data_IF_709189274491
#
_entry.id   IF_709189274491
#
_cell.length_a   1.000
_cell.length_b   1.000
_cell.length_c   1.000
_cell.angle_alpha   90.00
_cell.angle_beta   90.00
_cell.angle_gamma   90.00
#
_symmetry.space_group_name_H-M   'P 1'
#
loop_
_entity.id
_entity.type
_entity.pdbx_description
1 polymer ?
#
# COMPACT_ATOMS: atom_id res chain seq x y z
N UNK A 1 0.65 -19.57 -39.37
CA UNK A 1 1.39 -18.70 -39.81
C UNK A 1 1.61 -17.86 -38.48
N UNK A 2 2.62 -18.37 -37.49
CA UNK A 2 2.92 -17.34 -36.34
C UNK A 2 3.94 -17.85 -35.53
N UNK A 3 5.08 -18.70 -36.19
CA UNK A 3 6.07 -18.90 -35.21
C UNK A 3 7.18 -17.76 -36.06
N UNK A 4 7.17 -17.46 -34.51
CA UNK A 4 8.48 -15.62 -34.90
C UNK A 4 9.23 -15.68 -32.96
N UNK A 5 10.16 -17.09 -33.21
CA UNK A 5 11.20 -16.95 -32.98
C UNK A 5 11.61 -15.78 -31.56
N UNK A 6 11.64 -16.84 -30.45
CA UNK A 6 12.45 -16.58 -29.06
C UNK A 6 13.75 -16.71 -29.73
N UNK A 7 14.59 -15.82 -29.08
CA UNK A 7 16.03 -15.72 -29.06
C UNK A 7 16.27 -15.42 -27.65
N UNK A 8 16.55 -16.24 -26.68
CA UNK A 8 17.16 -16.07 -25.83
C UNK A 8 18.73 -16.16 -25.26
N UNK A 9 19.03 -14.47 -25.20
CA UNK A 9 20.56 -14.11 -25.31
C UNK A 9 20.96 -14.68 -23.99
N UNK A 10 22.23 -15.93 -23.83
CA UNK A 10 22.35 -16.20 -22.51
C UNK A 10 23.55 -15.32 -22.28
N UNK A 11 23.32 -14.52 -21.31
CA UNK A 11 24.86 -13.70 -21.33
C UNK A 11 25.32 -14.21 -19.80
N UNK A 12 26.35 -15.24 -19.43
CA UNK A 12 27.11 -15.14 -18.48
C UNK A 12 28.16 -14.82 -18.03
N UNK A 13 27.60 -13.86 -17.41
CA UNK A 13 28.93 -13.24 -16.04
C UNK A 13 29.25 -13.98 -15.08
N UNK A 14 30.58 -14.44 -15.38
CA UNK A 14 31.22 -14.97 -13.69
C UNK A 14 31.11 -13.85 -12.56
N UNK A 15 30.51 -14.37 -11.18
CA UNK A 15 30.37 -13.81 -10.27
C UNK A 15 29.24 -14.30 -9.44
N UNK A 16 29.02 -15.22 -8.58
CA UNK A 16 28.18 -15.83 -7.86
C UNK A 16 27.13 -17.06 -8.54
N UNK A 17 27.11 -18.30 -8.29
CA UNK A 17 25.95 -19.28 -9.01
C UNK A 17 24.45 -19.69 -8.84
N UNK A 18 23.88 -18.35 -8.36
CA UNK A 18 22.20 -18.63 -7.94
C UNK A 18 21.47 -17.54 -8.96
N UNK A 19 21.77 -16.62 -9.47
CA UNK A 19 21.33 -15.19 -10.17
C UNK A 19 21.29 -15.51 -11.49
N UNK A 20 20.22 -16.17 -12.56
CA UNK A 20 19.98 -16.10 -13.72
C UNK A 20 18.86 -15.00 -13.95
N UNK A 21 19.76 -13.73 -14.43
CA UNK A 21 19.32 -12.44 -15.03
C UNK A 21 18.75 -12.91 -16.80
N UNK A 22 17.20 -13.28 -16.71
CA UNK A 22 16.40 -12.42 -18.19
C UNK A 22 15.93 -11.60 -18.05
N UNK A 23 16.37 -10.84 -19.49
CA UNK A 23 15.96 -9.33 -19.99
C UNK A 23 15.09 -9.68 -21.01
N UNK A 24 13.72 -9.46 -20.77
CA UNK A 24 12.55 -9.77 -22.02
C UNK A 24 12.60 -8.36 -22.58
N UNK A 25 13.60 -7.73 -23.94
CA UNK A 25 12.86 -6.79 -24.04
C UNK A 25 12.06 -7.11 -25.44
N UNK A 26 10.62 -6.54 -24.98
CA UNK A 26 9.06 -6.27 -25.96
C UNK A 26 9.83 -4.97 -26.66
N UNK A 27 10.27 -4.44 -28.20
CA UNK A 27 10.14 -3.71 -28.81
C UNK A 27 8.91 -2.58 -29.17
N UNK A 28 9.07 -1.52 -27.70
CA UNK A 28 7.69 -0.70 -28.66
C UNK A 28 8.34 0.46 -28.86
N UNK A 29 7.89 1.68 -29.81
CA UNK A 29 8.23 2.81 -30.34
C UNK A 29 8.33 4.03 -29.37
N UNK A 30 8.97 4.96 -29.42
CA UNK A 30 8.97 5.97 -28.47
C UNK A 30 8.51 6.78 -28.02
N UNK A 31 7.68 6.49 -26.65
CA UNK A 31 7.15 7.95 -26.32
C UNK A 31 7.50 8.16 -24.72
N UNK A 32 7.44 9.30 -24.26
CA UNK A 32 7.82 10.05 -22.97
C UNK A 32 6.85 9.01 -21.93
N UNK A 33 7.78 7.98 -21.59
CA UNK A 33 6.85 7.28 -20.10
C UNK A 33 7.61 6.84 -18.85
N UNK A 34 7.17 7.52 -17.99
CA UNK A 34 7.60 7.50 -16.56
C UNK A 34 8.29 5.90 -16.07
N UNK A 35 8.75 5.49 -15.49
CA UNK A 35 9.38 4.23 -14.94
C UNK A 35 8.54 3.60 -13.93
N UNK A 36 7.63 2.27 -14.65
CA UNK A 36 6.73 1.90 -13.63
C UNK A 36 8.05 1.07 -12.67
N UNK A 37 7.70 0.46 -11.73
CA UNK A 37 8.26 -0.32 -10.50
C UNK A 37 8.63 -1.74 -11.23
N UNK A 38 9.87 -2.44 -11.50
CA UNK A 38 9.90 -3.73 -11.80
C UNK A 38 9.60 -4.68 -11.15
N UNK A 39 8.78 -5.72 -11.02
CA UNK A 39 8.49 -7.17 -10.39
C UNK A 39 9.44 -7.65 -10.38
N UNK A 40 10.63 -7.93 -9.53
CA UNK A 40 11.43 -8.93 -9.20
C UNK A 40 11.23 -10.18 -9.25
N UNK A 41 10.40 -11.46 -9.81
CA UNK A 41 10.22 -12.63 -9.45
C UNK A 41 11.35 -13.03 -9.12
N UNK A 42 11.44 -13.89 -7.76
CA UNK A 42 12.50 -14.96 -7.43
C UNK A 42 12.59 -16.12 -8.51
N UNK A 43 14.10 -16.68 -9.02
CA UNK A 43 14.03 -17.49 -9.70
C UNK A 43 12.71 -19.06 -9.65
N UNK A 44 12.81 -19.58 -8.40
CA UNK A 44 11.95 -20.65 -8.14
C UNK A 44 10.87 -20.47 -8.28
N UNK A 45 10.01 -19.62 -8.39
CA UNK A 45 8.86 -19.63 -8.68
C UNK A 45 8.76 -19.05 -10.23
N UNK A 46 8.98 -18.82 -10.84
CA UNK A 46 9.23 -18.88 -12.11
C UNK A 46 9.38 -20.05 -12.70
N UNK A 47 10.46 -20.96 -12.77
CA UNK A 47 10.37 -22.37 -12.93
C UNK A 47 9.20 -23.44 -12.70
N UNK A 48 8.48 -22.91 -11.55
CA UNK A 48 7.37 -23.94 -10.69
C UNK A 48 6.35 -23.23 -11.91
N UNK A 49 5.99 -22.15 -12.11
CA UNK A 49 5.33 -21.76 -13.23
C UNK A 49 5.34 -22.46 -14.79
N UNK A 50 6.62 -22.26 -14.84
CA UNK A 50 7.08 -22.50 -16.23
C UNK A 50 6.62 -24.56 -16.30
N UNK A 51 6.89 -24.85 -15.19
CA UNK A 51 6.73 -26.14 -15.03
C UNK A 51 5.39 -26.81 -15.23
N UNK A 52 4.15 -26.00 -14.41
CA UNK A 52 3.02 -26.37 -14.51
C UNK A 52 2.86 -25.89 -15.88
N UNK A 53 2.74 -24.84 -16.99
CA UNK A 53 2.66 -24.75 -18.36
C UNK A 53 3.08 -25.80 -18.78
N UNK A 54 4.35 -26.59 -18.65
CA UNK A 54 5.14 -27.40 -19.61
C UNK A 54 4.35 -28.81 -19.24
N UNK A 55 3.51 -28.96 -18.29
CA UNK A 55 2.90 -30.45 -17.48
C UNK A 55 1.30 -30.09 -18.08
N UNK A 56 0.78 -29.06 -18.82
CA UNK A 56 -0.55 -29.17 -19.31
C UNK A 56 -0.42 -28.82 -20.74
N UNK A 57 0.92 -28.94 -21.51
CA UNK A 57 1.16 -29.16 -22.91
C UNK A 57 1.24 -30.52 -23.66
N UNK A 58 1.36 -31.36 -22.41
CA UNK A 58 1.67 -33.26 -22.62
C UNK A 58 0.45 -34.18 -22.44
N UNK A 59 -0.91 -33.45 -22.74
CA UNK A 59 -2.20 -33.90 -22.81
C UNK A 59 -2.27 -34.31 -24.25
N UNK A 60 -1.71 -35.19 -24.48
CA UNK A 60 -1.66 -35.99 -25.89
C UNK A 60 -2.60 -35.87 -26.62
N UNK A 61 -2.00 -35.64 -27.88
CA UNK A 61 -2.75 -35.96 -29.05
C UNK A 61 -3.08 -37.34 -29.91
N UNK A 62 -4.13 -37.56 -28.87
CA UNK A 62 -5.10 -38.69 -29.59
C UNK A 62 -6.00 -38.33 -30.42
N UNK A 63 -6.12 -38.33 -31.75
CA UNK A 63 -7.42 -38.14 -32.66
C UNK A 63 -8.29 -39.03 -32.27
N UNK A 64 -9.01 -38.61 -31.20
CA UNK A 64 -10.71 -38.88 -30.42
C UNK A 64 -11.31 -37.63 -31.54
N UNK A 65 -11.97 -38.63 -32.41
CA UNK A 65 -13.87 -38.29 -33.54
C UNK A 65 -14.45 -37.52 -32.34
N UNK A 66 -14.53 -37.83 -31.05
CA UNK A 66 -15.16 -37.16 -30.55
C UNK A 66 -15.39 -35.93 -29.82
N UNK A 67 -16.41 -35.46 -29.50
CA UNK A 67 -16.31 -33.93 -28.25
C UNK A 67 -16.13 -34.24 -27.33
N UNK A 68 -14.96 -32.96 -26.71
CA UNK A 68 -13.81 -32.82 -26.06
C UNK A 68 -14.14 -31.64 -25.58
N UNK A 69 -14.73 -31.06 -24.18
CA UNK A 69 -15.16 -30.31 -24.04
C UNK A 69 -13.62 -29.33 -23.68
N UNK A 70 -13.38 -27.87 -24.01
CA UNK A 70 -12.40 -26.97 -23.46
C UNK A 70 -12.08 -26.59 -22.23
N UNK A 71 -13.16 -26.67 -21.75
CA UNK A 71 -12.83 -25.96 -20.03
C UNK A 71 -14.25 -26.82 -19.03
N UNK A 72 -13.93 -26.90 -17.95
CA UNK A 72 -15.05 -27.03 -16.92
C UNK A 72 -14.98 -25.84 -16.12
N UNK A 73 -15.88 -25.83 -14.96
CA UNK A 73 -15.93 -25.12 -13.90
C UNK A 73 -15.54 -25.46 -13.38
N UNK A 74 -15.11 -26.69 -12.60
CA UNK A 74 -14.62 -27.52 -11.72
C UNK A 74 -13.24 -28.05 -12.41
N UNK A 75 -11.92 -28.74 -11.92
CA UNK A 75 -11.36 -29.45 -12.11
C UNK A 75 -10.38 -29.14 -11.82
N UNK A 76 -9.76 -28.06 -12.32
CA UNK A 76 -8.38 -27.22 -12.23
C UNK A 76 -8.58 -26.66 -10.87
N UNK A 77 -9.31 -26.42 -10.20
CA UNK A 77 -9.48 -25.51 -8.38
C UNK A 77 -9.72 -26.54 -7.69
N UNK A 78 -9.72 -26.44 -6.24
CA UNK A 78 -10.31 -26.93 -5.10
C UNK A 78 -11.63 -26.33 -5.07
N UNK A 79 -13.09 -26.93 -4.59
CA UNK A 79 -14.05 -26.88 -4.78
C UNK A 79 -14.21 -26.47 -3.12
N UNK A 80 -14.52 -25.27 -2.78
CA UNK A 80 -14.99 -25.08 -1.18
C UNK A 80 -16.55 -25.02 -1.06
N UNK A 81 -17.00 -24.38 -1.97
CA UNK A 81 -18.56 -24.53 -1.92
C UNK A 81 -19.36 -25.31 -2.22
N UNK A 82 -20.98 -25.31 -1.74
CA UNK A 82 -21.73 -26.47 -2.21
C UNK A 82 -21.79 -26.12 -4.15
N UNK A 83 -22.08 -27.57 -4.45
CA UNK A 83 -22.63 -27.59 -6.00
C UNK A 83 -23.92 -27.91 -6.53
N UNK A 84 -24.82 -26.96 -7.32
CA UNK A 84 -25.71 -27.05 -7.91
C UNK A 84 -25.74 -27.57 -9.47
N UNK A 85 -24.93 -27.25 -9.85
CA UNK A 85 -24.16 -27.08 -11.22
C UNK A 85 -22.85 -27.23 -11.88
N UNK A 86 -22.66 -27.79 -12.74
CA UNK A 86 -21.20 -28.15 -13.60
C UNK A 86 -21.60 -27.67 -14.80
N UNK A 87 -20.52 -26.68 -15.32
CA UNK A 87 -20.44 -26.39 -16.75
C UNK A 87 -19.19 -27.03 -17.68
N UNK A 88 -19.41 -27.49 -18.79
CA UNK A 88 -18.82 -28.23 -19.70
C UNK A 88 -18.73 -26.76 -20.75
N UNK A 89 -17.40 -26.31 -21.38
CA UNK A 89 -18.05 -25.46 -22.55
C UNK A 89 -16.63 -26.55 -23.81
N UNK A 90 -17.82 -26.34 -24.97
CA UNK A 90 -17.10 -26.69 -26.35
C UNK A 90 -16.95 -25.78 -27.38
N UNK A 91 -16.30 -25.93 -28.39
CA UNK A 91 -15.81 -25.05 -29.66
C UNK A 91 -16.71 -25.22 -30.26
N UNK A 92 -17.90 -25.57 -30.58
CA UNK A 92 -19.03 -25.97 -31.09
C UNK A 92 -20.09 -26.01 -30.84
N UNK A 93 -20.89 -25.63 -31.55
CA UNK A 93 -22.61 -26.08 -31.10
C UNK A 93 -22.98 -27.33 -30.69
N UNK A 94 -23.08 -27.66 -29.74
CA UNK A 94 -23.86 -28.99 -29.09
C UNK A 94 -25.07 -28.69 -29.02
N UNK A 95 -25.42 -30.31 -28.45
CA UNK A 95 -27.07 -30.67 -28.38
C UNK A 95 -26.77 -32.01 -27.30
N UNK A 96 -28.16 -32.23 -26.27
CA UNK A 96 -27.94 -33.24 -25.11
C UNK A 96 -29.27 -33.93 -25.87
N UNK A 97 -28.80 -35.36 -25.82
CA UNK A 97 -29.73 -36.84 -25.64
C UNK A 97 -30.68 -36.18 -24.33
N UNK A 98 -32.33 -36.33 -24.99
CA UNK A 98 -33.05 -36.27 -23.84
C UNK A 98 -32.94 -37.15 -23.00
N UNK A 99 -33.45 -36.56 -21.73
CA UNK A 99 -32.97 -37.47 -20.33
C UNK A 99 -32.21 -37.81 -20.03
N UNK A 100 -30.83 -37.80 -21.10
CA UNK A 100 -29.67 -37.99 -20.46
C UNK A 100 -28.82 -37.42 -19.49
N UNK A 101 -28.34 -38.34 -18.45
CA UNK A 101 -28.37 -37.94 -16.99
C UNK A 101 -26.24 -37.69 -16.69
N UNK A 102 -25.85 -36.82 -16.08
CA UNK A 102 -24.57 -36.91 -15.52
C UNK A 102 -24.76 -37.65 -14.29
N UNK A 103 -23.72 -38.27 -14.00
CA UNK A 103 -23.37 -38.80 -11.87
C UNK A 103 -22.33 -37.81 -11.44
N UNK A 104 -22.20 -37.86 -10.28
CA UNK A 104 -21.45 -37.18 -9.23
C UNK A 104 -20.99 -38.49 -8.58
N UNK A 105 -19.62 -38.95 -8.62
CA UNK A 105 -19.29 -39.81 -7.63
C UNK A 105 -18.03 -39.67 -7.01
N UNK A 106 -18.06 -40.64 -5.46
CA UNK A 106 -17.06 -40.74 -5.02
C UNK A 106 -16.19 -42.19 -4.99
N UNK A 107 -15.22 -42.24 -5.58
CA UNK A 107 -14.80 -43.38 -5.81
C UNK A 107 -15.46 -44.16 -7.22
N UNK A 108 -16.40 -45.03 -6.58
CA UNK A 108 -17.67 -45.77 -7.71
C UNK A 108 -18.74 -45.63 -7.20
N UNK A 109 -18.70 -45.43 -6.34
CA UNK A 109 -20.07 -44.58 -5.47
C UNK A 109 -21.08 -43.85 -6.10
N UNK A 110 -22.10 -43.67 -6.70
CA UNK A 110 -22.86 -42.60 -7.22
C UNK A 110 -23.63 -41.31 -5.91
N UNK A 111 -23.16 -40.57 -5.86
CA UNK A 111 -23.90 -39.46 -4.64
C UNK A 111 -24.57 -38.86 -5.51
N UNK A 112 -24.42 -38.46 -6.66
CA UNK A 112 -25.99 -37.79 -7.10
C UNK A 112 -26.14 -37.94 -8.61
N UNK A 113 -27.58 -37.88 -9.33
CA UNK A 113 -27.49 -37.36 -10.81
C UNK A 113 -27.63 -36.63 -11.31
N UNK A 114 -27.22 -35.82 -11.88
CA UNK A 114 -27.48 -34.55 -12.61
C UNK A 114 -28.59 -34.72 -13.87
N UNK A 115 -29.61 -33.53 -14.31
CA UNK A 115 -29.81 -33.45 -15.76
C UNK A 115 -28.90 -32.71 -16.58
N UNK A 116 -29.43 -33.50 -17.55
CA UNK A 116 -28.38 -32.05 -18.87
C UNK A 116 -28.93 -31.30 -19.74
N UNK A 117 -28.65 -30.10 -19.36
CA UNK A 117 -29.17 -28.79 -20.44
C UNK A 117 -27.87 -28.58 -21.33
N UNK A 118 -28.50 -27.73 -22.49
CA UNK A 118 -27.37 -27.30 -23.74
C UNK A 118 -27.44 -25.81 -23.99
N UNK A 119 -27.07 -24.78 -24.38
CA UNK A 119 -26.85 -23.78 -24.96
C UNK A 119 -25.64 -23.59 -26.17
N UNK A 120 -26.19 -23.10 -27.02
CA UNK A 120 -25.11 -22.16 -27.89
C UNK A 120 -25.41 -20.87 -27.87
N UNK A 121 -24.29 -20.02 -28.22
CA UNK A 121 -23.02 -18.91 -28.54
C UNK A 121 -22.90 -18.87 -29.89
N UNK A 122 -23.78 -18.21 -30.85
CA UNK A 122 -22.94 -18.29 -32.31
C UNK A 122 -22.80 -16.91 -32.06
N UNK A 123 -21.18 -16.42 -31.90
CA UNK A 123 -20.78 -15.53 -32.45
C UNK A 123 -20.25 -14.76 -34.02
N UNK A 124 -19.72 -13.62 -34.05
CA UNK A 124 -18.86 -13.89 -35.95
C UNK A 124 -17.61 -14.53 -36.20
N UNK A 125 -17.61 -14.83 -35.20
CA UNK A 125 -15.91 -15.52 -35.06
C UNK A 125 -15.77 -16.68 -34.76
N UNK A 126 -17.18 -17.17 -34.15
CA UNK A 126 -17.14 -18.67 -33.70
C UNK A 126 -18.48 -19.09 -32.74
N UNK A 127 -18.65 -20.53 -32.85
CA UNK A 127 -19.24 -21.34 -31.80
C UNK A 127 -18.72 -21.89 -31.12
N UNK A 128 -20.25 -21.34 -30.13
CA UNK A 128 -19.24 -22.21 -28.66
C UNK A 128 -20.54 -22.48 -27.59
N UNK A 129 -20.45 -24.40 -27.43
CA UNK A 129 -21.50 -24.81 -26.87
C UNK A 129 -21.44 -25.14 -25.52
N UNK A 130 -22.19 -24.63 -24.42
CA UNK A 130 -22.09 -25.20 -22.80
C UNK A 130 -23.29 -26.24 -23.30
N UNK A 131 -22.60 -27.25 -22.13
CA UNK A 131 -23.62 -28.24 -21.38
C UNK A 131 -23.69 -27.94 -20.07
N UNK A 132 -24.37 -27.47 -19.01
CA UNK A 132 -24.48 -27.45 -17.69
C UNK A 132 -24.75 -29.10 -17.22
N UNK A 133 -25.03 -29.29 -16.02
CA UNK A 133 -24.95 -30.49 -15.61
C UNK A 133 -26.15 -29.81 -14.20
N UNK A 134 -26.85 -29.98 -13.79
CA UNK A 134 -27.53 -29.25 -13.26
C UNK A 134 -28.37 -30.47 -11.86
N UNK A 135 -27.89 -30.36 -10.58
CA UNK A 135 -28.15 -31.67 -10.00
C UNK A 135 -29.72 -30.76 -8.98
N UNK A 136 -30.18 -31.40 -9.16
CA UNK A 136 -31.88 -31.30 -8.32
C UNK A 136 -31.92 -30.51 -6.74
N UNK A 137 -30.68 -30.38 -6.39
CA UNK A 137 -30.41 -29.75 -4.53
C UNK A 137 -29.13 -29.17 -4.98
N UNK A 138 -28.91 -28.72 -3.86
CA UNK A 138 -27.14 -27.78 -3.61
C UNK A 138 -26.64 -28.98 -2.90
N UNK A 139 -25.47 -29.55 -3.49
CA UNK A 139 -24.58 -30.49 -2.81
C UNK A 139 -23.71 -29.95 -2.26
N UNK A 140 -23.92 -30.09 -0.80
CA UNK A 140 -22.77 -29.78 0.16
C UNK A 140 -21.66 -31.21 0.36
N UNK A 141 -20.55 -31.39 -0.48
CA UNK A 141 -19.74 -32.37 -0.58
C UNK A 141 -19.09 -32.48 1.05
N UNK A 142 -19.01 -33.82 1.44
CA UNK A 142 -17.57 -33.89 2.59
C UNK A 142 -16.12 -33.65 1.92
N UNK A 143 -15.69 -33.03 3.48
CA UNK A 143 -14.39 -32.17 2.99
C UNK A 143 -13.45 -32.99 3.08
N UNK A 144 -12.56 -33.20 2.46
CA UNK A 144 -11.15 -34.13 2.34
C UNK A 144 -11.25 -35.21 1.56
N UNK A 145 -12.32 -34.90 0.10
CA UNK A 145 -12.45 -35.96 -0.60
C UNK A 145 -12.08 -35.74 -1.91
N UNK A 146 -12.43 -37.18 -2.88
CA UNK A 146 -12.03 -36.56 -4.14
C UNK A 146 -13.24 -37.00 -4.86
N UNK A 147 -13.86 -36.18 -5.93
CA UNK A 147 -15.16 -36.52 -6.45
C UNK A 147 -14.97 -36.53 -8.01
N UNK A 148 -16.03 -36.94 -8.85
CA UNK A 148 -15.49 -36.49 -10.12
C UNK A 148 -17.10 -37.08 -11.11
N UNK A 149 -17.17 -35.75 -11.67
CA UNK A 149 -18.37 -35.62 -12.96
C UNK A 149 -18.47 -36.13 -13.67
N UNK A 150 -19.12 -37.61 -13.82
CA UNK A 150 -19.04 -38.36 -15.43
C UNK A 150 -20.14 -38.04 -15.92
N UNK A 151 -20.07 -37.96 -17.25
CA UNK A 151 -20.95 -37.43 -18.50
C UNK A 151 -20.68 -38.77 -19.12
N UNK A 152 -21.81 -39.45 -19.13
CA UNK A 152 -21.73 -41.04 -20.81
C UNK A 152 -21.67 -40.49 -21.78
N UNK A 153 -20.88 -41.49 -22.36
CA UNK A 153 -20.80 -41.72 -24.35
C UNK A 153 -21.86 -41.45 -24.44
N UNK A 154 -22.25 -40.97 -25.66
CA UNK A 154 -23.51 -40.66 -26.41
C UNK A 154 -24.05 -39.50 -25.65
N UNK A 155 -23.81 -38.97 -24.63
CA UNK A 155 -24.81 -37.82 -24.41
C UNK A 155 -24.97 -36.53 -24.78
N UNK A 156 -23.91 -36.57 -25.28
CA UNK A 156 -23.55 -35.16 -26.10
C UNK A 156 -22.92 -34.91 -27.39
N UNK A 157 -23.97 -34.54 -28.29
CA UNK A 157 -23.66 -34.70 -29.79
C UNK A 157 -23.20 -33.25 -31.03
N UNK A 158 -22.73 -33.24 -31.48
CA UNK A 158 -22.62 -31.26 -32.52
C UNK A 158 -24.07 -31.62 -32.70
N UNK A 159 -23.93 -30.31 -32.38
CA UNK A 159 -25.45 -29.26 -32.96
C UNK A 159 -25.19 -29.78 -34.94
N UNK A 160 -26.35 -30.46 -34.76
CA UNK A 160 -27.29 -30.38 -36.41
C UNK A 160 -26.40 -31.70 -37.13
N UNK A 161 -26.08 -32.74 -36.20
CA UNK A 161 -25.50 -33.92 -36.75
C UNK A 161 -25.57 -34.85 -35.34
N UNK A 162 -26.04 -36.50 -35.11
CA UNK A 162 -25.75 -37.62 -34.57
C UNK A 162 -24.85 -38.06 -35.19
N UNK A 163 -23.61 -38.25 -35.87
CA UNK A 163 -22.88 -38.68 -36.02
C UNK A 163 -21.53 -38.42 -35.03
N UNK A 164 -21.73 -37.35 -34.42
CA UNK A 164 -20.16 -37.10 -33.81
C UNK A 164 -20.87 -36.65 -32.31
N UNK A 165 -20.51 -38.04 -31.35
CA UNK A 165 -20.96 -37.86 -29.93
C UNK A 165 -19.27 -37.52 -28.94
N UNK A 166 -19.86 -37.45 -28.05
CA UNK A 166 -18.54 -37.17 -26.55
C UNK A 166 -18.71 -38.93 -26.24
N UNK A 167 -16.94 -39.35 -26.23
CA UNK A 167 -17.01 -40.44 -25.40
C UNK A 167 -17.14 -40.00 -23.85
N UNK A 168 -17.07 -41.09 -23.04
CA UNK A 168 -16.95 -40.54 -21.44
C UNK A 168 -16.36 -39.00 -20.99
N UNK A 169 -17.49 -38.40 -21.04
CA UNK A 169 -16.15 -37.42 -19.97
C UNK A 169 -16.28 -37.64 -18.50
N UNK A 170 -15.00 -37.48 -18.08
CA UNK A 170 -15.16 -37.80 -16.48
C UNK A 170 -13.96 -36.29 -16.18
N UNK A 171 -14.52 -35.32 -15.11
CA UNK A 171 -13.71 -34.66 -14.44
C UNK A 171 -13.23 -34.54 -12.97
N UNK A 172 -12.66 -34.88 -12.75
CA UNK A 172 -12.11 -34.76 -11.17
C UNK A 172 -11.83 -33.65 -10.59
N UNK A 173 -12.01 -33.31 -9.24
CA UNK A 173 -12.02 -32.15 -8.47
C UNK A 173 -12.31 -32.64 -6.84
N UNK A 174 -11.18 -32.18 -5.65
CA UNK A 174 -11.28 -32.12 -4.40
C UNK A 174 -12.12 -30.71 -4.07
N UNK A 175 -12.85 -31.62 -3.08
CA UNK A 175 -13.55 -30.69 -1.53
C UNK A 175 -12.30 -30.67 -0.60
N UNK A 176 -11.60 -29.95 -0.35
CA UNK A 176 -10.22 -29.87 0.33
C UNK A 176 -10.42 -29.82 2.03
N UNK A 177 -9.74 -30.29 2.69
CA UNK A 177 -9.81 -30.51 4.53
C UNK A 177 -10.15 -29.05 5.10
N UNK A 178 -9.25 -28.33 4.46
CA UNK A 178 -8.69 -26.61 5.26
C UNK A 178 -8.54 -26.15 3.97
N UNK A 179 -8.27 -24.52 4.20
CA UNK A 179 -8.42 -23.37 3.31
C UNK A 179 -7.33 -23.75 2.15
N UNK A 180 -6.57 -24.44 2.26
CA UNK A 180 -5.04 -24.63 1.67
C UNK A 180 -3.94 -23.23 2.25
N UNK A 181 -3.23 -23.20 2.11
CA UNK A 181 -1.79 -22.62 2.63
C UNK A 181 -2.14 -20.83 2.43
N UNK A 182 -1.99 -20.33 3.46
CA UNK A 182 -2.29 -18.56 3.68
C UNK A 182 -1.26 -17.93 3.09
N UNK A 183 -1.37 -17.29 2.35
CA UNK A 183 0.03 -16.27 1.44
C UNK A 183 0.24 -14.81 2.38
N UNK A 184 0.41 -14.90 3.14
CA UNK A 184 1.00 -13.39 3.37
C UNK A 184 0.87 -12.33 2.75
N UNK A 185 0.59 -10.47 3.09
CA UNK A 185 0.16 -9.49 2.18
C UNK A 185 1.78 -9.09 2.25
N UNK A 186 2.86 -9.51 3.50
CA UNK A 186 4.32 -8.98 3.07
C UNK A 186 4.95 -9.70 3.33
N UNK A 187 5.98 -9.88 2.52
CA UNK A 187 7.52 -11.15 2.72
C UNK A 187 7.52 -11.27 3.74
N UNK A 188 8.08 -12.49 4.08
CA UNK A 188 8.74 -13.56 5.42
C UNK A 188 10.06 -12.73 5.19
N UNK A 189 10.62 -12.37 6.75
CA UNK A 189 11.72 -11.15 7.11
C UNK A 189 11.53 -9.95 6.19
N UNK A 190 11.01 -9.48 5.36
CA UNK A 190 11.02 -8.41 5.11
C UNK A 190 10.64 -7.06 6.05
N UNK A 191 11.12 -6.03 5.58
CA UNK A 191 11.09 -4.47 6.26
C UNK A 191 10.12 -3.89 6.07
N UNK A 192 8.75 -3.58 6.82
CA UNK A 192 7.97 -2.93 7.05
C UNK A 192 8.27 -1.55 7.76
N UNK A 193 8.27 0.01 7.28
CA UNK A 193 8.04 0.62 7.63
C UNK A 193 6.57 1.18 7.93
N UNK A 194 5.78 1.31 6.92
CA UNK A 194 4.37 1.33 7.71
C UNK A 194 2.93 0.57 6.72
N UNK A 195 2.11 0.51 7.12
CA UNK A 195 1.02 0.24 7.05
C UNK A 195 0.01 0.24 7.43
N UNK A 196 -1.26 -0.03 5.98
CA UNK A 196 -2.86 0.29 6.52
C UNK A 196 -3.40 -0.72 6.58
N UNK A 197 -3.06 -1.77 5.90
CA UNK A 197 -3.31 -3.58 6.48
C UNK A 197 -2.41 -4.58 6.22
N UNK A 198 -2.48 -5.78 6.97
CA UNK A 198 -1.67 -6.95 6.76
C UNK A 198 -2.40 -8.00 7.23
N UNK A 199 -2.43 -8.64 6.39
CA UNK A 199 -2.89 -10.13 6.24
C UNK A 199 -2.29 -11.14 5.86
N UNK A 200 -3.04 -12.43 5.41
CA UNK A 200 -3.03 -12.99 4.69
C UNK A 200 -4.01 -13.27 3.50
N UNK A 201 -3.81 -14.03 2.33
CA UNK A 201 -4.67 -14.95 0.92
C UNK A 201 -4.65 -15.59 0.95
N UNK A 202 -6.01 -16.06 0.86
CA UNK A 202 -6.53 -17.69 1.02
C UNK A 202 -7.33 -17.62 -0.84
N UNK A 203 -6.92 -19.18 -1.38
CA UNK A 203 -7.29 -19.53 -2.71
C UNK A 203 -8.51 -19.47 -2.71
N UNK A 204 -9.51 -19.21 -1.48
CA UNK A 204 -10.64 -18.47 -1.85
C UNK A 204 -11.26 -17.28 -1.40
N UNK A 205 -12.53 -17.26 -1.61
CA UNK A 205 -13.50 -15.71 -0.05
C UNK A 205 -13.30 -16.77 0.76
N UNK A 206 -13.59 -15.86 2.01
CA UNK A 206 -13.25 -16.26 3.47
C UNK A 206 -14.50 -15.48 4.27
N UNK A 207 -14.85 -16.41 4.85
CA UNK A 207 -15.72 -15.70 6.42
C UNK A 207 -15.45 -15.56 7.47
N UNK A 208 -15.37 -14.76 8.10
CA UNK A 208 -14.82 -14.58 9.50
C UNK A 208 -15.63 -15.91 10.46
N UNK A 209 -15.01 -16.35 11.41
CA UNK A 209 -15.86 -17.31 12.41
C UNK A 209 -15.90 -16.07 13.44
N UNK A 210 -17.26 -16.60 14.54
CA UNK A 210 -17.29 -16.04 15.78
C UNK A 210 -16.15 -16.03 16.52
N UNK A 211 -15.60 -14.87 17.16
CA UNK A 211 -14.79 -14.28 18.02
C UNK A 211 -13.16 -14.71 17.21
N UNK A 212 -13.34 -14.62 16.11
CA UNK A 212 -11.84 -14.71 15.41
C UNK A 212 -11.32 -13.73 15.72
N UNK A 213 -9.80 -13.85 15.51
CA UNK A 213 -9.15 -12.74 15.93
C UNK A 213 -7.91 -13.01 15.33
N UNK A 214 -7.41 -11.73 15.11
CA UNK A 214 -5.40 -11.86 14.69
C UNK A 214 -4.79 -11.46 15.74
N UNK A 215 -3.39 -11.84 15.80
CA UNK A 215 -2.83 -11.03 17.04
C UNK A 215 -1.10 -10.57 16.49
N UNK A 216 -0.97 -9.06 16.74
CA UNK A 216 0.03 -8.52 16.41
C UNK A 216 1.25 -8.95 17.84
N UNK A 217 2.38 -9.12 17.30
CA UNK A 217 3.39 -9.78 19.22
C UNK A 217 4.86 -8.83 17.85
N UNK A 218 5.40 -7.99 18.80
CA UNK A 218 6.61 -7.70 19.29
C UNK A 218 7.56 -8.38 19.87
N UNK A 219 8.90 -8.71 19.34
CA UNK A 219 10.00 -9.62 19.53
C UNK A 219 9.26 -10.91 20.52
N UNK A 220 8.21 -11.65 19.74
CA UNK A 220 7.11 -12.83 20.21
C UNK A 220 6.37 -12.52 21.17
N UNK A 221 6.21 -11.05 21.92
CA UNK A 221 5.53 -11.14 23.11
C UNK A 221 3.60 -10.58 22.49
N UNK A 222 2.96 -10.87 22.71
CA UNK A 222 1.36 -10.24 21.47
C UNK A 222 1.66 -8.66 22.41
N UNK A 223 1.24 -7.84 21.05
CA UNK A 223 1.21 -6.32 21.80
C UNK A 223 -0.72 -6.39 21.79
N UNK A 224 -1.14 -6.93 20.97
CA UNK A 224 -2.25 -6.82 20.48
C UNK A 224 -2.88 -7.69 19.72
N UNK A 225 -4.26 -8.05 20.15
CA UNK A 225 -5.39 -9.18 19.30
C UNK A 225 -6.70 -7.90 19.27
N UNK A 226 -6.43 -8.32 17.71
CA UNK A 226 -7.80 -7.62 17.21
C UNK A 226 -8.48 -8.77 16.43
N UNK A 227 -9.95 -7.83 15.79
CA UNK A 227 -10.86 -8.50 15.09
C UNK A 227 -10.16 -9.03 13.99
N UNK A 228 -10.41 -9.76 13.39
CA UNK A 228 -9.82 -10.05 11.82
C UNK A 228 -11.05 -10.02 11.04
N UNK A 229 -10.42 -9.03 10.11
CA UNK A 229 -11.12 -8.34 8.93
C UNK A 229 -11.12 -9.68 8.07
N UNK A 230 -12.43 -9.37 6.90
CA UNK A 230 -12.11 -9.96 6.01
C UNK A 230 -13.27 -9.51 4.86
N UNK A 231 -12.34 -10.16 3.95
CA UNK A 231 -12.55 -9.18 2.54
C UNK A 231 -12.55 -10.01 1.42
N UNK A 232 -12.77 -9.93 0.23
CA UNK A 232 -12.18 -10.52 -1.14
C UNK A 232 -11.50 -9.48 -1.82
N UNK A 233 -10.64 -10.04 -3.06
CA UNK A 233 -10.25 -9.20 -4.38
C UNK A 233 -10.31 -10.34 -5.35
N UNK A 234 -11.35 -10.39 -6.07
CA UNK A 234 -11.13 -11.52 -7.51
C UNK A 234 -11.98 -12.53 -7.18
N UNK A 235 -10.53 -13.73 -6.96
CA UNK A 235 -11.30 -14.53 -6.31
C UNK A 235 -10.53 -15.16 -5.15
N UNK A 236 -9.95 -14.43 -4.59
CA UNK A 236 -8.71 -14.79 -2.96
C UNK A 236 -9.66 -13.47 -2.10
N UNK A 237 -9.67 -14.65 -1.28
CA UNK A 237 -10.22 -14.52 0.45
C UNK A 237 -9.15 -13.34 0.94
N UNK A 238 -9.31 -12.90 1.41
CA UNK A 238 -8.02 -11.98 2.65
C UNK A 238 -8.85 -11.85 4.02
N UNK A 239 -7.85 -12.18 4.79
CA UNK A 239 -8.32 -11.92 6.73
C UNK A 239 -6.75 -11.32 7.34
N UNK A 240 -7.18 -10.18 8.07
CA UNK A 240 -6.44 -9.92 7.94
C UNK A 240 -6.37 -8.61 9.53
N UNK A 241 -5.81 -7.25 9.66
CA UNK A 241 -6.18 -6.25 10.26
C UNK A 241 -6.13 -5.22 9.13
N UNK A 242 -7.28 -4.19 9.67
CA UNK A 242 -7.17 -2.91 8.80
C UNK A 242 -7.10 -2.27 9.82
N UNK A 243 -5.78 -1.35 10.18
CA UNK A 243 -5.45 -0.09 10.98
C UNK A 243 -6.64 0.86 10.89
N UNK A 244 -7.42 1.23 10.27
CA UNK A 244 -7.63 2.30 9.90
C UNK A 244 -7.05 3.50 9.42
N UNK A 245 -5.62 3.20 9.71
CA UNK A 245 -4.84 4.90 9.20
C UNK A 245 -3.25 3.76 9.12
N UNK A 246 -2.58 4.43 8.62
CA UNK A 246 -0.63 3.39 8.74
C UNK A 246 -0.28 3.64 9.89
N UNK A 247 -0.15 2.63 10.32
CA UNK A 247 0.47 1.78 11.43
C UNK A 247 2.04 1.98 11.14
N UNK A 248 2.29 2.39 12.33
CA UNK A 248 4.03 2.68 11.70
C UNK A 248 4.95 1.57 12.65
N UNK A 249 5.75 1.03 12.22
CA UNK A 249 6.83 -0.13 12.60
C UNK A 249 7.94 0.16 13.10
N UNK A 250 8.33 -0.01 14.54
CA UNK A 250 9.80 0.79 15.16
C UNK A 250 10.56 0.08 13.98
N UNK A 251 12.01 0.93 13.89
CA UNK A 251 12.80 0.53 13.04
C UNK A 251 13.38 -0.81 13.86
N UNK A 252 14.23 -1.82 13.27
CA UNK A 252 15.00 -3.09 13.91
C UNK A 252 14.37 -3.48 14.85
N UNK A 253 13.02 -3.79 15.15
CA UNK A 253 12.06 -4.70 15.57
C UNK A 253 11.07 -5.62 14.86
N UNK A 254 11.83 -6.61 15.41
CA UNK A 254 10.58 -7.44 15.03
C UNK A 254 9.24 -7.70 15.42
N UNK A 255 8.50 -8.27 14.40
CA UNK A 255 7.11 -8.35 14.38
C UNK A 255 6.56 -9.88 14.30
N UNK A 256 5.88 -10.04 14.45
CA UNK A 256 5.12 -11.51 14.12
C UNK A 256 3.49 -11.13 14.34
N UNK A 257 3.06 -11.35 12.70
CA UNK A 257 1.24 -11.49 12.39
C UNK A 257 0.98 -12.89 12.61
N UNK A 258 0.04 -13.33 14.02
CA UNK A 258 -0.70 -14.55 14.35
C UNK A 258 -1.83 -14.79 13.56
N UNK A 259 -2.53 -15.64 12.46
CA UNK A 259 -3.68 -16.02 12.58
C UNK A 259 -4.11 -17.62 13.10
N UNK A 260 -4.68 -17.54 13.85
CA UNK A 260 -4.78 -18.80 14.77
C UNK A 260 -5.35 -19.66 13.64
N UNK A 261 -5.41 -21.27 13.88
CA UNK A 261 -6.27 -21.97 13.52
C UNK A 261 -7.68 -21.82 13.53
N UNK A 262 -8.31 -21.65 12.51
CA UNK A 262 -10.37 -21.65 12.87
C UNK A 262 -10.34 -20.51 13.04
N UNK A 263 -9.78 -19.22 12.59
CA UNK A 263 -10.04 -17.91 13.04
C UNK A 263 -10.72 -17.82 11.84
N UNK A 264 -11.17 -18.19 10.32
CA UNK A 264 -11.51 -17.65 9.39
C UNK A 264 -12.13 -19.19 8.70
N UNK A 265 -13.08 -19.18 7.60
CA UNK A 265 -13.50 -20.38 7.02
C UNK A 265 -13.85 -19.97 5.36
N UNK A 266 -14.22 -21.14 4.93
CA UNK A 266 -14.64 -20.79 3.29
C UNK A 266 -15.79 -20.57 3.93
N UNK A 267 -16.23 -19.22 2.52
CA UNK A 267 -17.68 -18.25 2.92
C UNK A 267 -18.71 -19.07 2.82
N UNK A 268 -19.11 -20.22 2.51
CA UNK A 268 -20.09 -20.68 2.15
C UNK A 268 -19.82 -21.93 3.22
N UNK A 269 -18.69 -22.70 4.10
CA UNK A 269 -18.46 -24.16 4.18
C UNK A 269 -17.80 -23.40 5.66
N UNK A 270 -18.27 -23.14 6.95
CA UNK A 270 -17.82 -23.04 7.88
C UNK A 270 -16.93 -24.05 8.59
N UNK A 271 -17.35 -25.35 7.84
CA UNK A 271 -16.08 -26.54 8.37
C UNK A 271 -14.84 -26.53 7.73
N UNK A 272 -15.04 -25.66 6.41
CA UNK A 272 -13.27 -25.70 6.23
C UNK A 272 -13.02 -24.48 6.67
N UNK A 273 -11.96 -24.76 7.59
CA UNK A 273 -11.17 -23.67 8.14
C UNK A 273 -9.66 -23.41 7.96
N UNK A 274 -8.79 -22.21 8.19
CA UNK A 274 -7.73 -21.70 8.03
C UNK A 274 -7.10 -22.68 8.86
N UNK A 275 -5.29 -23.64 8.32
CA UNK A 275 -4.42 -23.61 9.58
C UNK A 275 -4.13 -22.84 9.96
N UNK A 276 -2.99 -22.82 11.30
CA UNK A 276 -2.91 -21.29 12.05
C UNK A 276 -1.29 -20.99 11.12
N UNK A 277 -1.47 -19.52 10.67
CA UNK A 277 -0.26 -18.80 9.88
C UNK A 277 0.38 -17.80 10.82
N UNK A 278 1.76 -17.88 10.40
CA UNK A 278 2.08 -16.75 10.84
C UNK A 278 2.98 -16.19 10.19
N UNK A 279 3.16 -14.70 9.87
CA UNK A 279 4.61 -14.09 8.84
C UNK A 279 5.29 -13.27 9.98
N UNK A 280 6.19 -13.54 9.78
CA UNK A 280 7.69 -12.37 10.53
C UNK A 280 8.36 -11.33 9.40
N UNK A 281 8.37 -9.76 10.22
CA UNK A 281 9.03 -8.79 9.83
C UNK A 281 9.37 -7.47 10.58
N UNK A 282 10.09 -6.69 9.92
CA UNK A 282 11.05 -6.05 10.77
C UNK A 282 10.61 -4.65 10.43
N UNK A 283 10.60 -4.24 11.64
CA UNK A 283 9.73 -2.62 11.58
C UNK A 283 11.32 -1.79 11.07
N UNK A 284 10.46 -0.90 9.87
CA UNK A 284 11.50 -0.11 9.37
C UNK A 284 11.21 1.75 9.60
N UNK A 285 10.14 1.66 10.65
CA UNK A 285 9.79 3.61 10.98
C UNK A 285 10.82 3.84 11.47
N UNK A 286 11.44 4.65 11.41
CA UNK A 286 12.56 5.95 12.52
C UNK A 286 11.67 7.18 12.36
N UNK A 287 11.34 7.55 13.30
CA UNK A 287 10.81 9.00 13.56
C UNK A 287 11.78 10.05 13.21
N UNK A 288 11.01 10.87 11.75
CA UNK A 288 11.97 11.91 11.43
C UNK A 288 12.29 12.34 12.70
N UNK A 289 14.24 12.85 12.71
CA UNK A 289 14.80 13.56 13.23
C UNK A 289 14.19 15.14 13.20
N UNK A 290 13.54 15.51 14.46
CA UNK A 290 12.44 16.94 15.01
C UNK A 290 14.33 17.80 14.71
N UNK A 291 13.92 18.74 13.71
CA UNK A 291 15.35 19.92 13.70
C UNK A 291 15.54 20.59 14.72
N UNK A 292 16.48 20.75 15.19
CA UNK A 292 16.86 21.43 16.67
C UNK A 292 16.94 22.92 16.15
N UNK A 293 15.01 23.96 16.46
CA UNK A 293 15.01 25.31 15.75
C UNK A 293 14.14 25.83 16.98
N UNK A 294 14.34 27.11 17.04
CA UNK A 294 14.15 27.68 18.08
C UNK A 294 12.06 28.16 18.09
N UNK A 295 11.58 27.96 18.94
CA UNK A 295 9.81 28.18 18.76
C UNK A 295 9.78 29.94 19.16
N UNK A 296 10.46 30.46 19.52
CA UNK A 296 10.38 31.81 20.00
C UNK A 296 11.73 33.16 20.02
N UNK A 297 11.65 33.81 19.62
CA UNK A 297 12.63 34.69 19.76
C UNK A 297 12.52 36.30 19.97
N UNK A 298 12.98 36.81 21.45
CA UNK A 298 12.90 38.06 21.90
C UNK A 298 13.01 38.99 20.98
N UNK A 299 13.85 39.12 19.83
CA UNK A 299 13.28 40.13 18.99
C UNK A 299 12.11 40.25 18.49
N UNK A 300 10.76 39.08 18.04
CA UNK A 300 9.67 39.42 18.05
C UNK A 300 8.75 40.53 18.59
N UNK A 301 9.21 40.54 19.78
CA UNK A 301 8.14 41.82 20.80
C UNK A 301 9.21 43.20 20.72
N UNK A 302 10.97 42.54 20.75
CA UNK A 302 11.01 44.27 20.75
C UNK A 302 12.04 44.33 19.28
N UNK A 303 11.88 45.22 19.40
CA UNK A 303 12.86 45.63 17.85
C UNK A 303 13.71 46.86 18.05
N UNK A 304 15.16 46.58 18.29
CA UNK A 304 15.93 47.40 19.36
C UNK A 304 16.18 48.24 18.16
N UNK A 305 16.35 49.88 18.36
CA UNK A 305 16.50 51.12 17.10
C UNK A 305 17.42 51.62 16.98
N UNK A 306 18.45 51.41 18.03
CA UNK A 306 19.56 51.91 18.40
C UNK A 306 21.01 50.91 18.85
N UNK A 307 20.66 50.26 19.65
CA UNK A 307 21.71 49.54 20.29
C UNK A 307 21.05 48.25 19.91
N UNK A 308 21.93 46.87 19.84
CA UNK A 308 21.46 45.35 20.16
C UNK A 308 22.26 44.80 21.18
N UNK A 309 21.33 44.39 22.20
CA UNK A 309 22.07 43.94 23.54
C UNK A 309 22.14 42.38 23.38
N UNK A 310 21.00 41.74 23.89
CA UNK A 310 20.92 40.43 24.17
C UNK A 310 19.92 39.73 23.55
N UNK A 311 19.90 39.24 22.35
CA UNK A 311 18.71 38.49 22.02
C UNK A 311 18.92 36.71 22.28
N UNK A 312 17.29 36.43 22.67
CA UNK A 312 17.27 35.72 23.61
C UNK A 312 16.09 34.41 22.87
N UNK A 313 16.67 33.15 22.42
CA UNK A 313 16.27 32.33 21.14
C UNK A 313 15.49 30.90 22.19
N UNK A 314 14.37 30.89 21.79
CA UNK A 314 13.66 29.76 22.95
C UNK A 314 13.40 28.46 22.48
N UNK A 315 14.12 27.29 23.03
CA UNK A 315 13.93 26.18 22.24
C UNK A 315 12.97 24.98 23.29
N UNK A 316 12.06 24.73 22.51
CA UNK A 316 11.00 23.15 23.51
C UNK A 316 11.28 22.15 23.74
N UNK A 317 12.60 21.88 23.57
CA UNK A 317 13.89 20.62 24.00
C UNK A 317 15.22 21.19 24.32
N UNK A 318 15.95 19.81 24.92
CA UNK A 318 17.32 20.10 25.93
C UNK A 318 17.89 20.72 24.40
N UNK A 319 19.09 21.74 24.71
CA UNK A 319 20.02 22.10 23.98
C UNK A 319 21.24 21.78 24.55
N UNK A 320 22.24 21.66 23.66
CA UNK A 320 24.30 22.22 24.33
C UNK A 320 24.50 22.92 23.39
N UNK A 321 25.66 23.81 23.29
CA UNK A 321 26.39 24.47 22.98
C UNK A 321 27.72 22.91 22.42
N UNK A 322 28.07 23.98 20.60
CA UNK A 322 28.95 22.62 20.12
C UNK A 322 30.59 22.91 20.58
N UNK A 323 31.20 22.82 20.17
CA UNK A 323 32.55 22.93 20.39
C UNK A 323 33.11 24.46 20.35
N UNK A 324 32.81 24.68 18.68
CA UNK A 324 32.94 25.99 18.38
C UNK A 324 31.85 27.18 17.97
N UNK A 325 30.77 27.34 19.18
CA UNK A 325 29.41 27.89 18.78
C UNK A 325 30.06 30.12 18.89
N UNK A 326 28.62 29.65 17.76
CA UNK A 326 29.27 31.18 17.61
C UNK A 326 27.31 31.72 16.84
N UNK A 327 27.45 33.04 17.20
CA UNK A 327 26.11 33.55 16.92
C UNK A 327 26.28 34.49 15.75
N UNK A 328 25.61 34.74 14.74
CA UNK A 328 26.60 36.30 14.31
C UNK A 328 25.49 37.54 14.02
N UNK A 329 25.55 38.61 13.94
CA UNK A 329 24.99 39.92 13.77
C UNK A 329 25.33 39.99 12.12
N UNK A 330 24.34 40.44 11.31
CA UNK A 330 24.83 39.93 9.86
C UNK A 330 24.12 41.45 9.53
N UNK A 331 25.04 42.10 8.40
CA UNK A 331 24.28 43.52 7.70
C UNK A 331 23.60 43.04 6.14
N UNK A 332 23.38 43.87 5.47
CA UNK A 332 22.97 43.67 4.11
C UNK A 332 22.61 42.23 3.83
N UNK A 333 21.39 41.48 4.17
CA UNK A 333 20.55 40.34 4.22
C UNK A 333 21.63 38.98 4.39
N UNK A 334 22.15 39.22 5.01
CA UNK A 334 23.16 38.57 5.92
C UNK A 334 24.64 38.16 4.74
N UNK A 335 24.99 38.84 4.31
CA UNK A 335 25.99 39.40 3.17
C UNK A 335 27.30 39.53 3.97
N UNK A 336 27.20 40.32 5.13
CA UNK A 336 28.69 40.90 5.74
C UNK A 336 28.56 40.67 7.23
N UNK A 337 29.15 39.67 7.77
CA UNK A 337 29.35 39.60 9.30
C UNK A 337 29.90 40.55 10.15
N UNK A 338 29.22 41.50 10.91
CA UNK A 338 29.61 42.54 11.27
C UNK A 338 30.07 42.25 12.80
N UNK A 339 29.61 41.31 13.68
CA UNK A 339 29.70 40.90 14.66
C UNK A 339 29.38 39.49 15.07
N UNK A 340 30.64 38.66 15.66
CA UNK A 340 30.21 37.18 16.15
C UNK A 340 30.43 37.61 17.48
N UNK A 341 29.34 35.90 18.10
CA UNK A 341 29.28 36.08 19.86
C UNK A 341 28.97 34.86 20.20
N UNK A 342 29.69 34.62 20.95
CA UNK A 342 29.49 33.33 22.12
C UNK A 342 28.67 33.30 22.40
N UNK A 343 27.69 32.02 22.47
CA UNK A 343 25.99 32.03 23.06
C UNK A 343 26.57 31.59 24.50
N UNK A 344 25.31 31.39 25.04
CA UNK A 344 25.19 30.79 26.07
C UNK A 344 24.00 30.11 26.24
N UNK A 345 23.95 29.00 27.06
CA UNK A 345 22.86 28.02 27.22
C UNK A 345 22.31 28.12 28.54
N UNK A 346 21.03 28.16 28.88
CA UNK A 346 20.33 28.51 30.41
C UNK A 346 18.98 27.50 29.97
N UNK A 347 19.14 27.00 31.11
CA UNK A 347 17.23 26.18 31.23
C UNK A 347 16.88 27.02 32.57
N UNK A 348 15.63 27.42 31.80
CA UNK A 348 14.76 28.53 32.97
C UNK A 348 13.01 28.03 32.98
N UNK A 349 12.79 27.73 34.36
CA UNK A 349 11.67 26.29 34.53
C UNK A 349 11.28 25.34 33.30
N UNK A 350 12.12 24.71 33.04
CA UNK A 350 11.95 24.07 32.19
C UNK A 350 12.22 24.24 30.23
N UNK A 351 12.45 25.60 30.22
CA UNK A 351 12.37 25.95 29.17
C UNK A 351 13.82 26.25 28.73
N UNK A 352 14.66 26.04 27.30
CA UNK A 352 16.29 25.95 26.91
C UNK A 352 16.26 27.20 26.24
N UNK A 353 16.75 28.18 26.74
CA UNK A 353 17.49 29.66 25.87
C UNK A 353 18.56 29.38 25.54
N UNK A 354 19.29 29.77 24.36
CA UNK A 354 20.28 30.40 23.90
C UNK A 354 20.33 31.68 23.69
N UNK A 355 21.20 32.16 24.55
CA UNK A 355 20.94 33.85 25.21
C UNK A 355 22.34 34.01 24.01
N UNK A 356 22.49 34.76 23.41
CA UNK A 356 23.46 35.49 22.10
C UNK A 356 23.58 37.13 22.77
N UNK A 357 24.47 37.84 23.67
CA UNK A 357 25.01 38.98 24.07
C UNK A 357 25.77 39.70 22.97
N UNK A 358 25.11 40.82 22.78
CA UNK A 358 25.81 41.93 21.55
C UNK A 358 26.34 43.05 22.01
N UNK A 359 26.42 42.94 23.73
CA UNK A 359 27.15 44.04 24.30
C UNK A 359 26.76 45.71 23.77
N UNK A 360 25.58 45.76 23.13
CA UNK A 360 25.22 47.06 23.03
C UNK A 360 25.82 47.24 21.74
N UNK A 361 25.75 46.87 20.76
CA UNK A 361 26.50 46.66 19.36
C UNK A 361 25.53 47.39 18.77
N UNK A 362 25.81 48.93 18.19
CA UNK A 362 25.04 50.26 18.13
C UNK A 362 24.91 49.80 16.47
N UNK A 363 23.84 49.85 16.05
CA UNK A 363 22.72 49.83 15.03
C UNK A 363 23.05 50.80 13.98
N UNK A 364 23.27 50.98 12.64
CA UNK A 364 23.02 52.15 11.83
C UNK A 364 21.83 52.60 11.60
N UNK A 365 21.38 53.38 11.37
CA UNK A 365 19.91 53.93 10.66
C UNK A 365 19.92 53.39 9.06
N UNK A 366 18.61 53.03 8.92
CA UNK A 366 18.73 52.36 7.14
C UNK A 366 19.27 51.48 7.10
N UNK A 367 20.05 50.54 8.12
CA UNK A 367 20.97 49.55 7.56
C UNK A 367 20.10 47.98 8.28
N UNK A 368 20.04 47.17 6.80
CA UNK A 368 18.86 46.01 7.73
C UNK A 368 20.16 45.03 8.27
N UNK A 369 19.73 44.47 9.54
CA UNK A 369 20.54 43.55 10.27
C UNK A 369 19.70 42.01 10.49
N UNK A 370 20.62 41.22 10.69
CA UNK A 370 20.26 39.67 10.82
C UNK A 370 20.81 39.29 11.97
N UNK A 371 20.15 38.52 12.88
CA UNK A 371 20.83 37.47 14.02
C UNK A 371 21.17 36.02 12.87
N UNK A 372 22.29 35.47 13.17
CA UNK A 372 22.33 34.21 12.62
C UNK A 372 22.81 33.30 13.04
N UNK A 373 22.17 31.92 13.34
CA UNK A 373 22.79 31.29 14.02
C UNK A 373 23.44 30.39 12.82
N UNK A 374 24.30 29.64 13.24
CA UNK A 374 24.31 28.99 11.89
C UNK A 374 24.48 27.24 12.29
N UNK A 375 24.82 26.22 11.01
CA UNK A 375 24.59 25.27 11.05
C UNK A 375 25.29 24.57 11.74
N UNK A 376 25.35 23.53 13.10
CA UNK A 376 25.97 23.00 14.05
C UNK A 376 26.30 24.04 15.13
N UNK A 377 25.84 25.01 15.58
CA UNK A 377 26.22 25.94 16.47
C UNK A 377 25.82 25.27 18.38
N UNK A 378 24.26 24.29 17.71
CA UNK A 378 23.64 23.94 19.07
C UNK A 378 23.88 22.53 18.54
N UNK A 379 24.00 21.52 19.80
CA UNK A 379 23.31 19.98 19.68
C UNK A 379 21.97 19.71 20.93
N UNK A 380 21.66 18.78 20.41
CA UNK A 380 20.39 18.21 21.40
C UNK A 380 21.62 17.67 22.76
N UNK A 381 20.69 17.66 23.78
CA UNK A 381 21.87 17.12 25.30
C UNK A 381 21.26 15.75 25.67
N UNK A 382 20.07 15.14 24.47
CA UNK A 382 20.08 13.86 25.01
C UNK A 382 19.36 12.76 23.66
N UNK A 383 19.70 12.09 23.58
CA UNK A 383 19.31 11.34 22.84
C UNK A 383 20.69 10.89 21.42
N UNK A 384 20.08 10.86 20.38
CA UNK A 384 21.10 11.00 19.04
C UNK A 384 20.94 12.34 18.79
N UNK A 385 22.42 12.45 18.66
CA UNK A 385 22.72 13.76 18.09
C UNK A 385 22.66 14.69 17.01
N UNK A 386 21.62 15.75 17.45
CA UNK A 386 21.09 16.43 15.95
C UNK A 386 21.90 17.61 16.52
N UNK A 387 22.11 18.67 15.06
CA UNK A 387 22.81 19.80 15.11
C UNK A 387 21.54 20.44 15.14
N UNK A 388 22.00 22.33 14.99
CA UNK A 388 20.81 22.91 14.70
C UNK A 388 20.89 23.07 12.75
N UNK A 389 19.98 23.08 11.82
CA UNK A 389 20.14 24.09 10.73
C UNK A 389 20.64 25.73 10.83
N UNK A 390 21.27 25.80 9.83
CA UNK A 390 21.60 27.64 9.85
C UNK A 390 19.71 28.34 10.22
N UNK A 391 19.80 29.19 10.99
CA UNK A 391 18.83 29.97 11.32
C UNK A 391 18.99 31.32 11.15
N UNK A 392 17.97 32.04 10.94
CA UNK A 392 18.26 33.66 10.59
C UNK A 392 16.86 34.17 11.22
N UNK A 393 17.10 35.29 12.21
CA UNK A 393 16.25 36.06 12.83
C UNK A 393 16.32 37.50 12.34
N UNK A 394 15.50 38.44 11.39
CA UNK A 394 15.63 39.72 11.54
C UNK A 394 16.01 40.68 12.64
N UNK A 395 16.82 41.73 12.88
CA UNK A 395 16.79 42.27 13.63
C UNK A 395 15.92 43.74 13.30
N UNK A 396 14.68 44.11 13.71
CA UNK A 396 13.71 44.90 13.24
C UNK A 396 14.32 46.10 12.89
N UNK A 397 14.44 45.94 11.70
CA UNK A 397 14.75 47.41 10.81
C UNK A 397 14.51 48.44 11.57
N UNK A 398 15.25 49.25 11.43
CA UNK A 398 15.21 51.09 11.71
C UNK A 398 14.98 51.86 10.18
N UNK A 399 14.44 50.75 9.18
CA UNK A 399 13.82 51.03 7.85
C UNK A 399 12.26 51.90 8.13
N UNK A 400 12.58 53.41 8.82
CA UNK A 400 12.15 54.39 9.11
C UNK A 400 11.05 54.26 7.84
N UNK A 401 9.83 53.34 8.55
CA UNK A 401 8.65 53.47 8.28
C UNK A 401 8.20 54.35 9.82
N UNK A 402 8.89 55.62 10.17
CA UNK A 402 8.76 56.80 10.40
C UNK A 402 7.63 56.73 10.31
N UNK A 403 6.04 56.78 11.09
CA UNK A 403 5.14 56.83 11.61
C UNK A 403 4.70 57.25 9.83
N UNK A 404 4.09 56.66 9.03
CA UNK A 404 3.43 57.61 7.89
C UNK A 404 2.36 58.43 8.85
N UNK A 405 2.69 59.41 9.26
CA UNK A 405 1.46 60.54 10.13
C UNK A 405 0.28 59.91 8.99
N UNK A 406 -0.49 59.16 9.64
CA UNK A 406 -1.71 58.86 8.96
C UNK A 406 -2.27 60.34 8.76
N UNK A 407 -2.03 60.67 7.53
CA UNK A 407 -2.79 61.59 7.20
C UNK A 407 -4.45 61.37 7.38
N UNK A 408 -4.67 62.43 8.28
CA UNK A 408 -5.55 62.28 9.41
C UNK A 408 -6.81 62.54 8.49
N UNK A 409 -6.83 62.50 7.51
CA UNK A 409 -7.94 62.82 6.25
C UNK A 409 -7.98 61.71 4.96
N UNK A 410 -7.41 60.20 4.84
CA UNK A 410 -7.49 59.43 3.92
C UNK A 410 -8.76 58.15 4.74
N UNK A 411 -10.06 58.87 3.79
CA UNK A 411 -11.44 57.76 3.73
C UNK A 411 -11.21 56.42 3.14
N UNK A 412 -9.55 55.98 2.89
CA UNK A 412 -8.99 54.71 2.08
C UNK A 412 -9.57 53.54 3.12
N UNK A 413 -10.08 52.38 2.60
CA UNK A 413 -10.51 51.35 3.08
C UNK A 413 -9.71 49.83 2.70
N UNK A 414 -9.07 49.86 3.07
CA UNK A 414 -8.32 48.37 2.75
C UNK A 414 -8.56 46.85 3.24
N UNK A 415 -8.27 45.73 2.68
CA UNK A 415 -8.46 44.84 3.17
C UNK A 415 -7.17 44.18 4.36
N UNK A 416 -7.45 43.34 4.56
CA UNK A 416 -6.33 43.14 5.55
C UNK A 416 -5.03 42.73 5.05
N UNK A 417 -5.16 41.91 3.95
CA UNK A 417 -4.18 41.96 2.90
C UNK A 417 -3.53 43.56 2.45
N UNK A 418 -4.16 44.30 2.56
CA UNK A 418 -3.21 45.92 2.31
C UNK A 418 -3.91 46.53 0.63
N UNK A 419 -4.78 45.54 0.44
CA UNK A 419 -5.69 45.86 -0.82
C UNK A 419 -6.38 46.87 -0.99
N UNK A 420 -6.54 47.82 -1.65
CA UNK A 420 -7.41 49.35 -1.17
C UNK A 420 -9.01 48.77 -1.75
N UNK A 421 -10.01 49.50 -0.85
CA UNK A 421 -11.21 49.13 -1.66
C UNK A 421 -11.67 50.66 -2.02
N UNK A 422 -12.97 50.83 -2.53
CA UNK A 422 -13.57 51.70 -3.32
C UNK A 422 -14.84 52.00 -1.73
N UNK A 423 -15.21 51.07 -1.41
CA UNK A 423 -16.61 51.22 -0.56
C UNK A 423 -16.02 49.56 0.57
N UNK A 424 -16.58 50.19 2.11
CA UNK A 424 -16.45 48.73 2.91
C UNK A 424 -17.23 47.34 2.41
N UNK A 425 -17.14 45.95 2.22
CA UNK A 425 -16.87 45.30 2.23
C UNK A 425 -18.72 45.20 2.49
N UNK A 426 -19.12 44.01 1.95
CA UNK A 426 -20.82 44.18 2.73
C UNK A 426 -20.69 42.72 3.70
N UNK A 427 -19.29 42.35 3.79
CA UNK A 427 -19.42 41.35 5.01
C UNK A 427 -17.88 41.16 4.82
N UNK A 428 -17.24 40.95 6.21
CA UNK A 428 -15.55 40.68 6.41
C UNK A 428 -15.56 41.99 7.37
N UNK A 429 -13.93 41.76 7.50
CA UNK A 429 -12.65 42.32 8.15
C UNK A 429 -12.08 43.44 7.24
N UNK A 430 -12.35 44.94 7.34
CA UNK A 430 -11.61 46.06 6.59
C UNK A 430 -10.87 46.82 7.61
N UNK A 431 -9.72 47.51 7.56
CA UNK A 431 -8.90 48.83 7.91
C UNK A 431 -9.65 50.06 7.61
N UNK A 432 -9.95 50.81 7.74
CA UNK A 432 -10.62 52.22 7.59
C UNK A 432 -9.69 53.02 8.42
N UNK A 433 -9.04 53.81 8.32
CA UNK A 433 -8.13 55.41 9.15
C UNK A 433 -7.33 54.39 9.95
N UNK A 434 -6.74 53.45 10.02
CA UNK A 434 -5.77 52.63 10.54
C UNK A 434 -6.44 51.81 11.99
N UNK A 435 -7.82 51.93 11.58
CA UNK A 435 -8.58 51.10 12.71
C UNK A 435 -9.41 49.69 11.75
N UNK A 436 -9.79 48.63 12.31
CA UNK A 436 -9.93 47.50 12.34
C UNK A 436 -11.54 47.51 12.68
N UNK A 437 -12.68 47.28 11.29
CA UNK A 437 -14.26 47.40 11.58
C UNK A 437 -14.06 46.00 11.23
N UNK A 438 -15.17 45.75 11.28
CA UNK A 438 -15.88 44.09 11.52
C UNK A 438 -17.50 44.63 10.40
N UNK A 439 -17.53 44.20 8.71
CA UNK A 439 -18.86 44.64 8.34
C UNK A 439 -19.94 42.92 8.34
N UNK A 440 -20.88 43.40 9.34
CA UNK A 440 -21.72 42.26 9.00
C UNK A 440 -23.19 41.75 8.44
#
# INVERSE_FOLDING_TARGET
MLLKVFQALLVTGHSHPETITICLTVGMVPGPCRPKPFIIMKTRTFLLALLSLLISAVSSAATSSGLVPTQCTIGDRPVYGPISSVRFIFDVGVSVTPEAKAYLKNGDETIAEGSLSCSNYTGKKRTQGTVSVDFADELLLPKGEKYRVVIPQGSIFKEGTSDVSNEEISVEFEVPSNLGQATPSVDEGSTVTEIDRIGFYFPTETAALEGNSITLLREGVPVRTYPCDVSWDWDLGYAGIDFGYRMKFENRVHYSLLLPKGAVSALHRSDITNEEAIVNFIGGYTEPVKPLTYTWCSLFDHHPSDKLNEVIFYYDQPVMLSENPVVQLCEAHERNVVKEVVPTVRNENGQWLLVADFDGFPLAAETGYSVVIPEGTLITKDGDVVVNTRNVTSVGNTTGIEGVEASTNSDHIYTLQGVRLQRPPKQGVYIQNGKKFVAK
#
